data_IF_937078649021
#
_entry.id   IF_937078649021
#
_cell.length_a   1.000
_cell.length_b   1.000
_cell.length_c   1.000
_cell.angle_alpha   90.00
_cell.angle_beta   90.00
_cell.angle_gamma   90.00
#
_symmetry.space_group_name_H-M   'P 1'
#
loop_
_entity.id
_entity.type
_entity.pdbx_description
1 polymer ?
#
# COMPACT_ATOMS: atom_id res chain seq x y z
N UNK A 1 -19.40 7.97 -11.18
CA UNK A 1 -19.62 6.65 -11.77
C UNK A 1 -18.92 5.53 -11.68
N UNK A 2 -18.34 4.81 -10.57
CA UNK A 2 -17.93 3.97 -10.44
C UNK A 2 -17.75 2.45 -11.17
N UNK A 3 -16.13 1.88 -11.83
CA UNK A 3 -16.72 0.74 -12.31
C UNK A 3 -15.38 -0.23 -11.75
N UNK A 4 -15.83 -1.74 -11.95
CA UNK A 4 -14.89 -2.17 -11.14
C UNK A 4 -14.88 -3.45 -12.94
N UNK A 5 -13.38 -3.97 -13.19
CA UNK A 5 -12.82 -5.01 -13.84
C UNK A 5 -13.14 -6.43 -13.22
N UNK A 6 -13.81 -6.67 -14.12
CA UNK A 6 -14.10 -8.22 -13.90
C UNK A 6 -13.43 -9.31 -14.52
N UNK A 7 -12.67 -9.11 -16.09
CA UNK A 7 -12.20 -9.51 -16.78
C UNK A 7 -11.04 -8.92 -17.27
N UNK A 8 -10.10 -9.90 -18.31
CA UNK A 8 -9.37 -8.68 -19.30
C UNK A 8 -9.30 -10.33 -20.46
N UNK A 9 -9.73 -9.69 -21.65
CA UNK A 9 -10.01 -10.89 -22.83
C UNK A 9 -8.98 -11.07 -23.77
N UNK A 10 -8.91 -11.86 -24.33
CA UNK A 10 -7.86 -12.02 -25.16
C UNK A 10 -7.19 -13.68 -24.94
N UNK A 11 -6.62 -14.44 -25.20
CA UNK A 11 -6.20 -15.80 -25.26
C UNK A 11 -4.49 -15.65 -25.85
N UNK A 12 -3.99 -14.94 -26.65
CA UNK A 12 -2.39 -14.96 -27.12
C UNK A 12 -1.77 -13.05 -26.59
N UNK A 13 -3.20 -12.62 -26.81
CA UNK A 13 -3.07 -10.82 -26.40
C UNK A 13 -3.97 -10.62 -25.71
N UNK A 14 -4.06 -9.33 -25.25
CA UNK A 14 -4.86 -8.52 -24.84
C UNK A 14 -5.79 -8.15 -26.22
N UNK A 15 -7.26 -7.84 -26.12
CA UNK A 15 -8.26 -7.67 -26.80
C UNK A 15 -9.12 -6.53 -26.26
N UNK A 16 -9.69 -6.68 -24.92
CA UNK A 16 -9.99 -6.08 -24.07
C UNK A 16 -10.04 -5.75 -22.87
N UNK A 17 -11.31 -4.79 -22.06
CA UNK A 17 -11.51 -5.04 -20.69
C UNK A 17 -12.89 -5.38 -19.87
N UNK A 18 -13.23 -6.17 -19.43
CA UNK A 18 -14.82 -6.30 -18.72
C UNK A 18 -15.27 -6.04 -17.60
N UNK A 19 -15.96 -5.23 -17.86
CA UNK A 19 -16.19 -4.15 -16.67
C UNK A 19 -17.40 -4.06 -16.64
N UNK A 20 -18.03 -3.90 -14.98
CA UNK A 20 -19.30 -3.78 -14.51
C UNK A 20 -19.23 -2.43 -13.73
N UNK A 21 -20.62 -1.95 -13.76
CA UNK A 21 -20.54 -0.57 -12.81
C UNK A 21 -20.84 -0.87 -11.66
N UNK A 22 -20.37 0.11 -10.65
CA UNK A 22 -20.98 -0.50 -9.10
C UNK A 22 -21.26 0.98 -9.00
N UNK A 23 -22.11 0.77 -7.67
CA UNK A 23 -22.60 1.25 -6.60
C UNK A 23 -22.45 1.38 -5.78
N UNK A 24 -22.25 2.75 -4.86
CA UNK A 24 -21.56 2.25 -2.78
C UNK A 24 -22.55 1.97 -2.20
N UNK A 25 -22.58 0.90 -2.16
CA UNK A 25 -22.86 0.17 -0.79
C UNK A 25 -23.16 0.66 0.36
N UNK A 26 -23.90 0.02 1.64
CA UNK A 26 -23.54 0.56 3.03
C UNK A 26 -21.97 1.10 3.53
N UNK A 27 -21.75 1.57 4.67
CA UNK A 27 -20.58 1.61 5.26
C UNK A 27 -20.49 0.79 6.39
N UNK A 28 -18.86 -0.07 6.16
CA UNK A 28 -18.28 -0.81 6.82
C UNK A 28 -18.45 -0.30 8.57
N UNK A 29 -17.45 -0.90 8.93
CA UNK A 29 -17.61 -0.80 10.65
C UNK A 29 -16.20 0.56 10.68
N UNK A 30 -15.92 0.63 9.78
CA UNK A 30 -14.80 1.85 9.60
C UNK A 30 -15.38 2.80 8.74
N UNK A 31 -16.48 2.78 8.87
CA UNK A 31 -17.43 3.64 7.74
C UNK A 31 -17.47 4.03 6.26
N UNK A 32 -15.99 3.06 5.70
CA UNK A 32 -15.98 2.80 4.28
C UNK A 32 -17.01 2.33 3.50
N UNK A 33 -17.73 2.90 2.37
CA UNK A 33 -18.72 2.57 1.40
C UNK A 33 -18.04 1.51 0.58
N UNK A 34 -18.33 0.06 0.70
CA UNK A 34 -17.93 -0.80 -0.02
C UNK A 34 -18.48 -1.03 -1.72
N UNK A 35 -17.77 -0.53 -2.80
CA UNK A 35 -18.55 -0.52 -4.21
C UNK A 35 -19.23 -2.45 -4.13
N UNK A 36 -20.52 -2.08 -4.84
CA UNK A 36 -21.07 -3.06 -5.15
C UNK A 36 -21.74 -3.33 -6.40
N UNK A 37 -21.37 -4.33 -7.02
CA UNK A 37 -21.70 -4.45 -8.97
C UNK A 37 -23.13 -4.20 -8.66
N UNK A 38 -23.64 -3.59 -10.24
CA UNK A 38 -24.69 -3.65 -10.49
C UNK A 38 -24.81 -4.53 -11.36
N UNK A 39 -26.15 -5.34 -11.13
CA UNK A 39 -26.42 -6.30 -12.44
C UNK A 39 -26.49 -6.05 -13.65
N UNK A 40 -26.24 -6.67 -14.66
CA UNK A 40 -26.43 -6.62 -16.05
C UNK A 40 -25.77 -4.95 -16.14
N UNK A 41 -24.82 -4.83 -16.00
CA UNK A 41 -24.22 -3.23 -15.82
C UNK A 41 -22.71 -3.21 -16.51
N UNK A 42 -22.64 -4.88 -17.33
CA UNK A 42 -21.36 -5.47 -18.15
C UNK A 42 -21.06 -4.42 -19.57
N UNK A 43 -20.12 -3.88 -19.35
CA UNK A 43 -19.58 -3.82 -20.73
C UNK A 43 -17.78 -3.74 -20.73
N UNK A 44 -17.93 -4.00 -22.31
CA UNK A 44 -16.20 -4.41 -22.73
C UNK A 44 -16.20 -3.35 -23.45
N UNK A 45 -14.81 -2.62 -23.13
CA UNK A 45 -13.90 -1.95 -23.63
C UNK A 45 -12.77 -2.69 -24.61
N UNK A 46 -12.18 -2.09 -25.36
CA UNK A 46 -11.05 -2.40 -26.76
C UNK A 46 -9.91 -2.29 -26.00
N UNK A 47 -9.28 -2.63 -25.49
CA UNK A 47 -8.04 -2.55 -25.46
C UNK A 47 -6.77 -3.35 -25.93
N UNK A 48 -5.58 -2.76 -26.43
CA UNK A 48 -4.19 -3.46 -26.95
C UNK A 48 -3.65 -3.93 -25.33
N UNK A 49 -3.52 -2.74 -24.41
CA UNK A 49 -2.37 -2.92 -23.79
C UNK A 49 -3.16 -2.87 -21.99
N UNK A 50 -2.97 -3.99 -20.73
CA UNK A 50 -3.90 -3.47 -19.41
C UNK A 50 -2.75 -3.65 -18.96
N UNK A 51 -2.37 -2.85 -17.80
CA UNK A 51 -1.44 -2.19 -16.57
C UNK A 51 -2.20 -2.83 -15.44
N UNK A 52 -2.31 -3.47 -14.81
CA UNK A 52 -2.88 -3.40 -13.68
C UNK A 52 -2.01 -2.78 -12.55
N UNK A 53 -2.40 -1.63 -11.80
CA UNK A 53 -1.90 -0.65 -10.60
C UNK A 53 -2.85 -0.69 -9.84
N UNK A 54 -3.14 -2.22 -9.04
CA UNK A 54 -3.80 -2.03 -7.93
C UNK A 54 -3.54 -1.66 -6.51
N UNK A 55 -1.98 -1.54 -6.64
CA UNK A 55 -1.20 -0.97 -5.72
C UNK A 55 0.13 -2.35 -5.24
N UNK A 56 0.56 -2.05 -4.00
CA UNK A 56 1.28 -3.17 -3.64
C UNK A 56 1.18 -3.66 -2.15
N UNK A 57 1.50 -4.64 -1.85
CA UNK A 57 1.67 -5.04 -0.14
C UNK A 57 2.82 -4.89 0.17
N UNK A 58 3.36 -4.54 1.25
CA UNK A 58 4.77 -4.59 2.22
C UNK A 58 5.10 -6.12 1.86
N UNK A 59 6.67 -6.46 1.36
CA UNK A 59 7.36 -7.55 1.47
C UNK A 59 8.31 -7.51 2.28
N UNK A 60 8.42 -7.93 3.24
CA UNK A 60 9.57 -7.48 4.40
C UNK A 60 10.53 -8.61 3.43
N UNK A 61 11.99 -7.83 3.75
CA UNK A 61 12.78 -9.11 3.50
C UNK A 61 13.36 -10.33 4.63
N UNK A 62 13.19 -11.72 3.97
CA UNK A 62 14.09 -12.44 4.87
C UNK A 62 14.72 -12.13 6.15
N UNK A 63 15.87 -11.35 5.72
CA UNK A 63 16.62 -10.88 6.90
C UNK A 63 16.61 -10.09 8.10
N UNK A 64 15.18 -9.74 7.66
CA UNK A 64 14.47 -8.91 9.19
C UNK A 64 14.47 -9.32 10.27
N UNK A 65 14.52 -10.60 10.43
CA UNK A 65 14.26 -11.69 11.89
C UNK A 65 15.62 -11.69 11.74
N UNK A 66 16.78 -11.96 11.36
CA UNK A 66 18.06 -11.89 11.74
C UNK A 66 18.93 -10.38 12.61
N UNK A 67 17.94 -9.51 12.32
CA UNK A 67 17.96 -8.13 13.23
C UNK A 67 16.74 -7.62 13.86
N UNK A 68 16.27 -8.42 14.42
CA UNK A 68 15.12 -8.46 15.45
C UNK A 68 14.14 -7.29 14.73
N UNK A 69 14.32 -6.67 13.67
CA UNK A 69 13.09 -6.27 13.24
C UNK A 69 11.65 -6.49 13.22
N UNK A 70 10.72 -5.63 13.97
CA UNK A 70 9.39 -6.23 14.00
C UNK A 70 8.70 -5.68 12.89
N UNK A 71 7.74 -6.42 12.48
CA UNK A 71 6.58 -6.15 11.30
C UNK A 71 5.24 -6.37 11.87
N UNK A 72 4.50 -5.56 11.30
CA UNK A 72 2.75 -5.61 11.82
C UNK A 72 2.38 -6.88 10.85
N UNK A 73 1.59 -7.51 11.23
CA UNK A 73 0.47 -8.34 10.35
C UNK A 73 0.39 -8.18 9.11
N UNK A 74 0.52 -7.00 8.87
CA UNK A 74 0.32 -6.67 7.55
C UNK A 74 1.42 -5.91 6.58
N UNK A 75 2.55 -7.07 7.11
CA UNK A 75 3.97 -6.93 6.58
C UNK A 75 4.75 -5.26 6.72
N UNK A 76 4.16 -4.15 7.04
CA UNK A 76 4.85 -3.02 7.85
C UNK A 76 5.57 -3.04 9.09
N UNK A 77 6.51 -2.41 8.77
CA UNK A 77 7.92 -1.91 10.25
C UNK A 77 7.37 -1.46 11.41
N UNK A 78 7.62 -1.73 11.93
CA UNK A 78 7.30 -1.01 13.72
C UNK A 78 8.45 -0.05 13.87
N UNK A 79 7.79 1.10 13.47
CA UNK A 79 9.24 2.28 13.31
C UNK A 79 8.11 3.17 13.81
N UNK A 80 8.27 3.58 15.13
CA UNK A 80 6.81 4.80 15.47
C UNK A 80 7.72 6.24 15.47
N UNK A 81 6.13 7.46 14.79
CA UNK A 81 6.94 9.26 14.98
C UNK A 81 7.16 9.28 16.48
N UNK A 82 5.76 8.81 16.97
CA UNK A 82 5.22 9.24 18.19
C UNK A 82 6.61 8.02 19.67
N UNK A 83 8.03 8.10 19.43
CA UNK A 83 8.58 7.66 20.40
C UNK A 83 10.27 8.72 20.29
N UNK A 84 11.23 8.19 21.27
CA UNK A 84 12.28 8.85 21.77
C UNK A 84 12.82 9.51 20.79
N UNK A 85 13.17 8.49 19.99
CA UNK A 85 14.35 8.50 18.67
C UNK A 85 12.68 8.15 17.35
N UNK A 86 12.67 9.18 16.53
CA UNK A 86 11.39 9.26 15.81
C UNK A 86 11.61 7.71 14.78
N UNK A 87 11.17 7.36 14.49
CA UNK A 87 11.50 5.96 12.99
C UNK A 87 12.43 4.88 13.41
N UNK A 88 13.03 4.87 14.89
CA UNK A 88 13.85 3.85 15.08
C UNK A 88 13.10 2.72 15.14
N UNK A 89 13.79 1.62 15.15
CA UNK A 89 12.74 0.01 14.53
C UNK A 89 13.28 -0.47 16.00
N UNK A 90 12.17 -1.97 16.42
CA UNK A 90 12.87 -2.87 17.11
C UNK A 90 14.11 -3.03 17.73
N UNK A 91 15.34 -3.06 16.72
CA UNK A 91 16.48 -2.53 16.65
C UNK A 91 17.26 -1.22 16.37
N UNK A 92 17.80 -0.79 18.05
CA UNK A 92 18.22 0.43 18.12
C UNK A 92 18.85 0.87 16.93
N UNK A 93 19.77 0.35 16.41
CA UNK A 93 20.53 1.00 15.42
C UNK A 93 20.25 1.03 13.89
N UNK A 94 18.86 0.66 13.67
CA UNK A 94 18.32 0.81 12.22
C UNK A 94 16.69 1.41 12.46
N UNK A 95 16.65 2.43 11.43
CA UNK A 95 15.35 3.26 11.24
C UNK A 95 14.70 2.73 10.27
N UNK A 96 13.74 3.49 9.82
CA UNK A 96 13.02 2.81 8.89
C UNK A 96 11.56 4.00 8.71
N UNK A 97 11.30 4.62 7.72
CA UNK A 97 10.30 5.45 7.26
C UNK A 97 9.71 5.62 5.82
N UNK A 98 8.78 5.76 5.29
CA UNK A 98 7.71 5.96 4.10
C UNK A 98 7.35 4.56 4.28
N UNK A 99 7.12 4.29 2.91
CA UNK A 99 5.70 2.81 2.65
C UNK A 99 6.80 1.83 3.31
N UNK A 100 7.53 1.70 3.77
CA UNK A 100 7.53 0.33 4.72
C UNK A 100 7.41 0.49 6.27
N UNK A 101 6.56 1.54 6.44
CA UNK A 101 6.27 1.77 7.96
C UNK A 101 4.57 2.37 7.58
N UNK A 102 4.65 2.78 6.59
CA UNK A 102 3.04 3.55 6.56
C UNK A 102 2.31 2.80 5.64
N UNK A 103 2.77 2.23 5.04
CA UNK A 103 2.04 1.73 3.78
C UNK A 103 2.14 2.41 2.75
N UNK A 104 1.45 1.83 1.20
CA UNK A 104 1.33 3.19 0.13
C UNK A 104 0.93 4.40 0.67
N UNK A 105 1.66 5.58 0.40
CA UNK A 105 1.35 6.95 0.62
C UNK A 105 2.20 7.48 -0.23
N UNK A 106 2.59 9.23 0.30
CA UNK A 106 2.88 10.33 -0.87
C UNK A 106 4.27 10.56 -1.26
N UNK A 107 5.24 9.95 -1.80
CA UNK A 107 6.47 10.43 -1.55
C UNK A 107 6.76 11.47 -1.13
N UNK A 108 5.63 13.03 -0.36
CA UNK A 108 6.68 13.67 -0.24
C UNK A 108 6.34 13.43 1.04
N UNK A 109 5.99 12.46 1.76
CA UNK A 109 5.51 12.07 3.38
C UNK A 109 7.07 11.01 3.62
N UNK A 110 7.26 10.38 2.48
CA UNK A 110 8.15 9.59 2.65
C UNK A 110 9.58 10.28 3.07
N UNK A 111 10.03 11.43 2.06
CA UNK A 111 10.71 12.18 2.10
C UNK A 111 10.75 13.00 3.91
N UNK A 112 9.91 12.94 3.61
CA UNK A 112 9.62 14.12 5.30
C UNK A 112 10.15 13.02 5.90
N UNK A 113 9.48 11.68 6.51
CA UNK A 113 10.32 10.85 7.22
C UNK A 113 11.44 10.21 7.12
N UNK A 114 12.14 9.97 5.88
CA UNK A 114 13.57 10.10 5.83
C UNK A 114 14.16 11.03 6.47
N UNK A 115 13.91 12.21 7.04
CA UNK A 115 14.68 13.71 7.43
C UNK A 115 14.15 13.46 8.60
N UNK A 116 13.47 13.05 8.89
CA UNK A 116 12.67 13.07 11.05
C UNK A 116 13.79 12.33 11.09
N UNK A 117 13.42 10.70 10.60
CA UNK A 117 15.00 9.98 10.59
C UNK A 117 15.74 9.95 10.75
N UNK A 118 16.58 10.99 10.20
CA UNK A 118 18.44 11.38 9.76
C UNK A 118 18.43 12.16 11.18
N UNK A 119 17.31 12.72 11.78
CA UNK A 119 17.56 13.69 12.99
C UNK A 119 17.73 13.11 13.93
N UNK A 120 16.92 11.93 14.14
CA UNK A 120 16.77 11.08 15.33
C UNK A 120 18.13 10.58 15.26
N UNK A 121 19.22 10.01 14.40
CA UNK A 121 20.00 8.74 13.98
C UNK A 121 20.94 10.34 14.63
N UNK A 122 20.87 11.35 14.30
CA UNK A 122 22.17 12.31 14.90
C UNK A 122 22.06 12.27 16.18
N UNK A 123 20.58 12.07 16.82
CA UNK A 123 20.17 12.58 18.10
C UNK A 123 21.05 11.74 19.00
N UNK A 124 20.86 10.33 18.40
CA UNK A 124 21.19 8.93 18.88
C UNK A 124 23.22 8.35 18.51
N UNK A 125 23.45 9.07 18.17
CA UNK A 125 24.83 9.01 18.11
C UNK A 125 25.65 9.69 18.88
N UNK A 126 24.97 11.28 19.56
CA UNK A 126 24.96 12.30 19.72
C UNK A 126 25.47 12.23 21.79
#
# INVERSE_FOLDING_TARGET
MYKRQIDILGEKKVDGVKTVRTMLGEPDHNGRRIPIPVPDSEKIYDADVVIIAFGFRASPADWFDDFDIKIKKNGLVVAEENQEFKFQTSNKKIFSGGDMVRGSDLVVTAIWEGREAGKSIIKYIS
#
